data_IF_008077964436
#
_entry.id   IF_008077964436
#
_cell.length_a   1.000
_cell.length_b   1.000
_cell.length_c   1.000
_cell.angle_alpha   90.00
_cell.angle_beta   90.00
_cell.angle_gamma   90.00
#
_symmetry.space_group_name_H-M   'P 1'
#
loop_
_entity.id
_entity.type
_entity.pdbx_description
1 polymer ?
#
# COMPACT_ATOMS: atom_id res chain seq x y z
N UNK A 1 -1.41 -12.87 4.32
CA UNK A 1 -2.58 -13.01 3.26
C UNK A 1 -1.58 -12.83 1.80
N UNK A 2 -1.08 -11.80 1.57
CA UNK A 2 -0.40 -11.45 0.13
C UNK A 2 0.58 -11.58 0.26
N UNK A 3 1.84 -12.07 1.97
CA UNK A 3 2.89 -12.81 1.59
C UNK A 3 3.04 -14.60 1.72
N UNK A 4 3.94 -14.80 0.89
CA UNK A 4 4.27 -15.93 0.92
C UNK A 4 4.71 -16.68 1.95
N UNK A 5 4.30 -18.22 2.56
CA UNK A 5 4.81 -18.97 3.65
C UNK A 5 4.71 -18.12 4.97
N UNK A 6 3.90 -16.73 4.92
CA UNK A 6 3.33 -16.05 6.13
C UNK A 6 1.80 -16.72 6.51
N UNK A 7 1.72 -18.19 6.82
CA UNK A 7 0.26 -18.60 6.57
C UNK A 7 -0.42 -18.58 7.99
N UNK A 8 0.28 -18.91 9.30
CA UNK A 8 -0.20 -18.81 10.97
C UNK A 8 -0.71 -17.67 11.19
N UNK A 9 0.38 -16.63 11.19
CA UNK A 9 0.43 -15.99 12.06
C UNK A 9 -0.44 -14.66 11.15
N UNK A 10 -1.06 -15.13 9.99
CA UNK A 10 -1.89 -13.93 9.03
C UNK A 10 -3.35 -15.03 8.70
N UNK A 11 -3.29 -15.67 9.50
CA UNK A 11 -5.24 -16.44 9.62
C UNK A 11 -5.18 -16.86 8.11
N UNK A 12 -3.60 -17.69 7.20
CA UNK A 12 -4.58 -17.33 5.70
C UNK A 12 -5.00 -18.97 5.70
N UNK A 13 -5.83 -18.69 4.80
CA UNK A 13 -7.06 -20.00 4.73
C UNK A 13 -6.13 -21.16 4.10
N UNK A 14 -6.17 -22.29 4.42
CA UNK A 14 -5.81 -23.56 3.51
C UNK A 14 -6.86 -23.54 2.56
N UNK A 15 -5.79 -24.42 1.72
CA UNK A 15 -6.74 -24.90 0.64
C UNK A 15 -8.54 -25.74 0.56
N UNK A 16 -8.40 -26.52 1.52
CA UNK A 16 -9.57 -27.00 2.31
C UNK A 16 -10.51 -26.13 3.36
N UNK A 17 -10.01 -25.22 3.84
CA UNK A 17 -10.98 -24.40 4.03
C UNK A 17 -11.77 -22.75 2.91
N UNK A 18 -11.31 -22.72 1.94
CA UNK A 18 -11.34 -22.41 0.68
C UNK A 18 -12.75 -22.68 0.49
N UNK A 19 -12.87 -24.52 0.20
CA UNK A 19 -14.20 -25.04 0.37
C UNK A 19 -14.21 -24.87 -1.89
N UNK A 20 -12.81 -25.30 -2.29
CA UNK A 20 -13.11 -25.13 -3.71
C UNK A 20 -13.03 -23.18 -4.23
N UNK A 21 -13.46 -22.60 -3.89
CA UNK A 21 -13.83 -21.32 -4.00
C UNK A 21 -12.40 -20.42 -4.64
N UNK A 22 -11.85 -20.09 -5.72
CA UNK A 22 -10.30 -19.69 -6.17
C UNK A 22 -10.58 -18.41 -5.20
N UNK A 23 -9.53 -18.08 -4.27
CA UNK A 23 -8.80 -16.96 -3.97
C UNK A 23 -8.13 -16.41 -4.58
N UNK A 24 -8.26 -15.06 -4.86
CA UNK A 24 -7.09 -14.58 -5.42
C UNK A 24 -6.24 -13.55 -5.16
N UNK A 25 -4.79 -13.35 -5.45
CA UNK A 25 -3.89 -12.34 -4.19
C UNK A 25 -3.67 -12.82 -3.30
N UNK A 26 -3.20 -14.19 -2.74
CA UNK A 26 -2.49 -14.51 -1.78
C UNK A 26 -1.36 -14.76 -2.20
N UNK A 27 -0.41 -14.99 -1.16
CA UNK A 27 0.89 -15.17 -1.86
C UNK A 27 1.70 -14.54 -3.00
N UNK A 28 1.43 -13.89 -3.49
CA UNK A 28 2.09 -12.46 -4.67
C UNK A 28 2.81 -12.52 -4.16
N UNK A 29 3.81 -12.15 -2.48
CA UNK A 29 4.86 -11.64 -2.52
C UNK A 29 5.25 -12.49 -2.07
N UNK A 30 7.18 -12.35 -2.22
CA UNK A 30 8.46 -12.89 -1.08
C UNK A 30 7.60 -12.09 0.42
N UNK A 31 8.22 -12.35 1.36
CA UNK A 31 8.58 -12.14 2.86
C UNK A 31 9.51 -10.64 2.64
N UNK A 32 10.52 -10.90 2.16
CA UNK A 32 11.47 -9.20 1.77
C UNK A 32 10.66 -8.28 0.93
N UNK A 33 9.82 -8.12 0.58
CA UNK A 33 9.51 -7.63 -0.28
C UNK A 33 8.44 -6.28 0.27
N UNK A 34 8.80 -5.11 0.10
CA UNK A 34 8.04 -4.08 0.63
C UNK A 34 6.43 -4.37 0.23
N UNK A 35 5.42 -4.08 0.73
CA UNK A 35 4.54 -3.94 0.59
C UNK A 35 3.80 -2.99 -0.32
N UNK A 36 3.32 -2.89 -1.09
CA UNK A 36 2.76 -1.42 -2.27
C UNK A 36 0.97 -1.69 -2.20
N UNK A 37 0.53 -0.82 -1.68
CA UNK A 37 -0.91 -0.37 -2.21
C UNK A 37 -1.04 -0.41 -3.24
N UNK A 38 -0.49 0.15 -4.34
CA UNK A 38 0.04 0.92 -5.83
C UNK A 38 0.09 -0.56 -6.50
N UNK A 39 0.80 -1.35 -6.01
CA UNK A 39 1.18 -2.48 -6.98
C UNK A 39 -0.18 -3.46 -6.43
N UNK A 40 -0.51 -3.69 -5.49
CA UNK A 40 -1.81 -4.19 -5.09
C UNK A 40 -3.08 -3.43 -5.97
N UNK A 41 -3.24 -2.36 -5.77
CA UNK A 41 -4.58 -1.46 -6.94
C UNK A 41 -4.67 -2.52 -7.89
N UNK A 42 -2.83 -1.90 -9.12
CA UNK A 42 -3.12 -2.70 -9.92
C UNK A 42 -3.65 -4.13 -10.43
N UNK A 43 -2.90 -4.82 -9.32
CA UNK A 43 -3.13 -6.66 -9.33
C UNK A 43 -4.78 -6.90 -9.13
N UNK A 44 -5.44 -6.04 -8.24
CA UNK A 44 -6.69 -6.14 -7.57
C UNK A 44 -7.86 -5.87 -8.82
N UNK A 45 -7.28 -4.84 -9.37
CA UNK A 45 -8.22 -4.37 -10.83
C UNK A 45 -8.16 -5.54 -12.02
N UNK A 46 -6.62 -5.86 -12.03
CA UNK A 46 -6.50 -6.53 -13.17
C UNK A 46 -7.36 -8.06 -12.94
N UNK A 47 -7.73 -8.71 -12.20
CA UNK A 47 -8.15 -9.41 -11.28
C UNK A 47 -9.68 -9.66 -11.22
N UNK A 48 -10.32 -8.28 -10.77
CA UNK A 48 -11.67 -7.97 -10.65
C UNK A 48 -12.28 -7.84 -12.18
N UNK A 49 -11.48 -7.22 -13.25
CA UNK A 49 -11.75 -7.16 -14.73
C UNK A 49 -11.78 -8.36 -15.41
N UNK A 50 -10.55 -9.23 -15.24
CA UNK A 50 -10.76 -10.67 -15.98
C UNK A 50 -11.82 -11.37 -15.52
N UNK A 51 -12.64 -11.20 -14.09
CA UNK A 51 -13.39 -11.84 -13.78
C UNK A 51 -15.15 -11.47 -14.11
N UNK A 52 -14.86 -10.29 -14.16
CA UNK A 52 -16.40 -9.43 -14.89
C UNK A 52 -16.18 -9.64 -16.00
N UNK A 53 -15.41 -10.05 -17.05
CA UNK A 53 -15.11 -10.35 -18.64
C UNK A 53 -15.60 -11.93 -18.56
N UNK A 54 -15.32 -12.52 -17.72
CA UNK A 54 -16.09 -14.07 -17.64
C UNK A 54 -17.21 -14.15 -17.69
N UNK A 55 -18.14 -13.00 -16.91
CA UNK A 55 -19.33 -12.87 -16.62
C UNK A 55 -19.37 -13.63 -15.06
N UNK A 56 -18.74 -13.43 -14.06
CA UNK A 56 -18.29 -13.40 -12.70
C UNK A 56 -18.16 -12.52 -12.01
N UNK A 57 -18.80 -12.72 -10.71
CA UNK A 57 -19.21 -11.45 -9.89
C UNK A 57 -17.92 -11.72 -8.64
N UNK A 58 -17.08 -10.54 -8.88
CA UNK A 58 -15.91 -10.87 -7.92
C UNK A 58 -16.47 -10.45 -6.81
N UNK A 59 -15.90 -10.99 -5.54
CA UNK A 59 -16.11 -10.76 -4.02
C UNK A 59 -14.78 -10.28 -3.23
N UNK A 60 -14.83 -8.69 -3.11
CA UNK A 60 -13.64 -8.73 -2.15
C UNK A 60 -13.61 -8.74 -0.87
N UNK A 61 -13.06 -9.47 0.03
CA UNK A 61 -12.92 -9.87 1.33
C UNK A 61 -11.60 -9.83 2.17
N UNK A 62 -11.88 -9.07 3.10
CA UNK A 62 -11.14 -8.75 4.20
C UNK A 62 -10.12 -7.53 3.91
N UNK A 63 -8.47 -7.58 4.17
CA UNK A 63 -8.11 -6.14 3.86
C UNK A 63 -7.76 -5.08 4.72
N UNK A 64 -6.66 -4.31 4.36
CA UNK A 64 -6.60 -2.96 5.66
C UNK A 64 -7.43 -1.80 4.53
N UNK A 65 -8.16 -0.98 5.55
CA UNK A 65 -8.99 -0.02 4.47
C UNK A 65 -8.24 0.86 3.63
N UNK A 66 -7.07 1.18 3.76
CA UNK A 66 -6.12 1.50 2.57
C UNK A 66 -6.45 0.65 1.02
N UNK A 67 -5.78 -0.22 1.52
CA UNK A 67 -5.93 -1.29 0.40
C UNK A 67 -7.45 -2.17 -0.78
N UNK A 68 -8.46 -2.46 0.67
CA UNK A 68 -9.73 -1.97 0.33
C UNK A 68 -10.05 -1.02 -0.81
N UNK A 69 -9.99 0.03 -0.59
CA UNK A 69 -10.18 1.97 -1.04
C UNK A 69 -9.29 1.56 -2.23
N UNK A 70 -8.01 1.12 -2.50
CA UNK A 70 -6.88 1.33 -3.65
C UNK A 70 -7.96 0.51 -4.68
N UNK A 71 -8.04 -1.08 -4.05
CA UNK A 71 -8.81 -2.08 -5.35
C UNK A 71 -10.31 -0.78 -5.84
N UNK A 72 -11.03 -0.12 -4.87
CA UNK A 72 -12.38 0.43 -5.56
C UNK A 72 -12.82 1.72 -5.63
N UNK A 73 -11.78 2.36 -5.03
CA UNK A 73 -11.90 3.84 -5.23
C UNK A 73 -10.73 4.38 -6.00
N UNK A 74 -10.89 5.82 -6.80
CA UNK A 74 -10.35 6.33 -7.37
C UNK A 74 -9.08 7.10 -6.81
N UNK A 75 -8.12 5.97 -6.22
CA UNK A 75 -6.97 6.85 -5.47
C UNK A 75 -6.02 6.82 -6.64
N UNK A 76 -5.50 8.17 -6.13
CA UNK A 76 -3.79 8.17 -7.45
C UNK A 76 -2.38 7.77 -6.16
N UNK A 77 -1.76 7.06 -6.53
CA UNK A 77 -0.08 6.56 -5.74
C UNK A 77 1.10 6.80 -6.51
N UNK A 78 1.28 8.11 -6.42
CA UNK A 78 2.37 8.93 -6.81
C UNK A 78 3.49 8.14 -6.53
N UNK A 79 4.44 7.48 -7.99
CA UNK A 79 5.86 7.45 -7.96
C UNK A 79 6.70 7.47 -6.96
N UNK A 80 7.10 6.56 -6.09
CA UNK A 80 8.33 7.05 -5.20
C UNK A 80 9.80 7.19 -5.99
N UNK A 81 10.59 8.03 -5.97
CA UNK A 81 11.88 7.72 -6.51
C UNK A 81 12.55 7.55 -5.40
N UNK A 82 13.86 6.41 -4.90
CA UNK A 82 14.30 5.73 -4.35
C UNK A 82 15.12 6.89 -3.74
N UNK A 83 16.22 7.74 -4.51
CA UNK A 83 17.37 7.96 -4.09
C UNK A 83 16.74 9.38 -3.72
N UNK A 84 16.20 10.22 -4.02
CA UNK A 84 15.70 11.55 -3.62
C UNK A 84 14.32 10.82 -2.19
N UNK A 85 13.96 9.93 -1.72
CA UNK A 85 13.21 9.19 -0.53
C UNK A 85 14.66 9.16 0.30
N UNK A 86 15.89 8.36 -0.17
CA UNK A 86 17.03 8.20 0.75
C UNK A 86 17.66 9.45 1.81
N UNK A 87 17.80 10.21 0.41
CA UNK A 87 18.50 11.76 0.90
C UNK A 87 17.61 12.51 1.74
N UNK A 88 16.40 12.29 1.78
CA UNK A 88 15.05 12.88 2.53
C UNK A 88 15.06 12.31 4.13
N UNK A 89 15.53 10.77 3.68
CA UNK A 89 15.32 9.99 5.32
C UNK A 89 17.18 10.52 6.06
N UNK A 90 17.93 10.30 5.15
CA UNK A 90 19.16 10.82 5.84
C UNK A 90 19.28 12.65 6.24
N UNK A 91 18.37 13.63 5.59
CA UNK A 91 18.18 14.60 6.45
C UNK A 91 17.00 15.00 7.27
N UNK A 92 16.30 13.99 7.50
CA UNK A 92 15.22 13.55 8.22
C UNK A 92 16.35 13.22 9.73
N UNK A 93 16.88 12.07 9.65
CA UNK A 93 17.80 11.46 10.77
C UNK A 93 18.68 12.71 11.48
N UNK A 94 19.35 13.17 10.32
CA UNK A 94 20.65 14.19 11.00
C UNK A 94 19.92 15.44 11.37
N UNK A 95 18.71 16.22 11.09
CA UNK A 95 18.11 17.32 11.34
C UNK A 95 16.59 17.55 11.80
N UNK A 96 15.81 15.87 12.27
CA UNK A 96 14.72 15.90 12.72
C UNK A 96 13.56 16.30 11.87
N UNK A 97 12.65 16.05 12.22
CA UNK A 97 11.57 16.07 10.94
C UNK A 97 11.02 17.80 11.30
N UNK A 98 11.36 18.76 12.65
CA UNK A 98 10.85 20.15 11.97
C UNK A 98 11.37 20.99 10.85
N UNK A 99 12.89 20.78 10.51
CA UNK A 99 13.69 21.55 9.55
C UNK A 99 13.11 20.71 8.11
N UNK A 100 12.59 19.67 7.75
CA UNK A 100 11.63 19.57 6.72
C UNK A 100 10.46 19.94 7.00
N UNK A 101 9.44 19.73 7.70
CA UNK A 101 8.05 20.57 8.08
C UNK A 101 8.42 21.95 7.52
N UNK A 102 9.13 22.33 7.57
CA UNK A 102 8.86 23.57 7.69
C UNK A 102 9.54 23.80 5.99
N UNK A 103 10.28 22.99 5.50
CA UNK A 103 10.66 23.26 3.84
C UNK A 103 9.60 22.86 3.04
N UNK A 104 8.48 21.77 3.98
CA UNK A 104 7.18 21.29 3.17
C UNK A 104 6.65 22.36 3.34
N UNK A 105 6.15 23.12 4.31
CA UNK A 105 5.06 23.91 4.47
C UNK A 105 5.04 25.47 3.70
N UNK A 106 6.68 25.64 2.97
CA UNK A 106 6.95 26.48 2.14
C UNK A 106 6.71 26.40 0.82
N UNK A 107 6.82 25.20 0.59
CA UNK A 107 6.65 24.33 -1.17
C UNK A 107 5.12 24.31 -1.28
N UNK A 108 4.47 23.18 -0.35
CA UNK A 108 3.41 22.97 -0.25
C UNK A 108 2.23 23.66 1.07
N UNK A 109 1.67 24.52 1.04
CA UNK A 109 0.75 25.26 2.31
C UNK A 109 -0.28 24.24 2.36
N UNK A 110 -1.25 23.53 2.15
CA UNK A 110 -1.92 22.67 2.05
C UNK A 110 -1.18 21.27 2.45
N UNK A 111 -0.02 20.88 2.52
CA UNK A 111 0.14 19.60 2.59
C UNK A 111 0.87 19.76 4.54
N UNK A 112 1.72 21.44 4.33
CA UNK A 112 2.19 21.17 5.53
C UNK A 112 1.46 22.02 6.82
N UNK A 113 -0.19 22.12 6.58
CA UNK A 113 -1.12 22.24 6.99
C UNK A 113 -1.76 20.85 7.88
N UNK A 114 -1.94 19.77 6.66
CA UNK A 114 -2.46 18.69 7.13
C UNK A 114 -1.81 17.59 7.68
N UNK A 115 -0.32 17.70 7.67
CA UNK A 115 0.65 16.98 8.41
C UNK A 115 1.03 17.32 9.82
N UNK A 116 1.73 16.54 10.68
CA UNK A 116 2.13 16.79 11.73
C UNK A 116 3.26 16.95 11.83
N UNK A 117 4.29 18.13 12.18
CA UNK A 117 5.39 18.09 12.46
C UNK A 117 6.42 16.96 12.52
N UNK A 118 5.77 16.51 13.68
CA UNK A 118 6.33 15.32 14.55
C UNK A 118 6.06 14.04 13.09
N UNK A 119 5.52 14.08 12.41
CA UNK A 119 5.43 12.40 11.13
C UNK A 119 6.06 12.99 10.19
N UNK A 120 7.64 12.42 10.76
CA UNK A 120 8.90 12.23 9.41
C UNK A 120 8.18 11.59 8.18
N UNK A 121 7.95 10.77 8.86
CA UNK A 121 7.35 9.05 7.70
C UNK A 121 5.96 10.34 6.45
N UNK A 122 5.28 11.26 6.84
CA UNK A 122 4.38 11.66 6.30
C UNK A 122 5.29 12.77 5.28
N UNK A 123 6.33 13.44 6.29
CA UNK A 123 6.81 14.36 5.30
C UNK A 123 8.13 13.88 4.47
N UNK A 124 8.38 12.74 4.15
CA UNK A 124 9.05 12.34 4.03
C UNK A 124 8.61 11.89 2.26
N UNK A 125 7.39 11.14 2.12
CA UNK A 125 6.72 11.20 1.20
C UNK A 125 5.57 11.54 0.34
#
# INVERSE_FOLDING_TARGET
QLYRGMDIGTAKLTPEERGGVPHHLLDVWDVTATASVAEYQRLARERIDALLARGRWPVLVGGSGLYVRGAVDNLEFPGTDPEVRARLEEELERHGPGALHTRLAAADPEAGRAILPSNGRRIVR
#
